data_IF_514696317847
#
_entry.id   IF_514696317847
#
_cell.length_a   1.000
_cell.length_b   1.000
_cell.length_c   1.000
_cell.angle_alpha   90.00
_cell.angle_beta   90.00
_cell.angle_gamma   90.00
#
_symmetry.space_group_name_H-M   'P 1'
#
loop_
_entity.id
_entity.type
_entity.pdbx_description
1 polymer ?
#
# COMPACT_ATOMS: atom_id res chain seq x y z
N UNK A 1 14.63 8.58 -24.61
CA UNK A 1 14.02 7.10 -23.37
C UNK A 1 14.30 7.59 -22.62
N UNK A 2 13.07 8.33 -21.99
CA UNK A 2 13.32 8.54 -19.96
C UNK A 2 12.86 7.65 -19.78
N UNK A 3 12.98 6.49 -19.11
CA UNK A 3 12.42 4.82 -18.50
C UNK A 3 11.66 5.95 -17.55
N UNK A 4 10.62 5.49 -17.29
CA UNK A 4 9.53 5.26 -16.74
C UNK A 4 9.83 5.01 -15.24
N UNK A 5 10.09 5.92 -14.59
CA UNK A 5 10.35 6.25 -13.13
C UNK A 5 9.67 5.68 -12.27
N UNK A 6 9.97 4.72 -11.86
CA UNK A 6 9.27 3.62 -10.97
C UNK A 6 8.56 4.80 -9.59
N UNK A 7 8.49 5.34 -9.72
CA UNK A 7 7.32 6.31 -8.82
C UNK A 7 6.63 5.34 -8.14
N UNK A 8 6.82 5.09 -6.76
CA UNK A 8 6.11 3.86 -5.75
C UNK A 8 6.30 2.50 -5.37
N UNK A 9 7.80 2.17 -6.15
CA UNK A 9 8.15 0.86 -5.70
C UNK A 9 8.90 1.13 -4.44
N UNK A 10 8.56 -0.04 -3.51
CA UNK A 10 8.50 -0.68 -2.20
C UNK A 10 9.84 -0.91 -2.50
N UNK A 11 11.52 -0.71 -1.17
CA UNK A 11 12.00 -1.10 -1.45
C UNK A 11 12.03 -2.68 -0.72
N UNK A 12 11.32 -2.70 -0.08
CA UNK A 12 10.58 -4.01 0.60
C UNK A 12 9.44 -4.24 0.67
N UNK A 13 8.84 -5.56 -0.60
CA UNK A 13 7.18 -5.28 -0.57
C UNK A 13 6.65 -6.00 0.63
N UNK A 14 5.48 -5.39 0.76
CA UNK A 14 4.91 -5.87 1.87
C UNK A 14 3.83 -6.94 1.74
N UNK A 15 3.64 -7.82 2.25
CA UNK A 15 2.50 -8.93 2.71
C UNK A 15 1.70 -9.54 3.07
N UNK A 16 0.74 -9.42 2.56
CA UNK A 16 -0.79 -9.32 3.26
C UNK A 16 -1.20 -11.06 2.82
N UNK A 17 -1.96 -10.88 3.83
CA UNK A 17 -3.10 -12.64 3.81
C UNK A 17 -4.43 -12.02 3.65
N UNK A 18 -5.11 -11.62 2.33
CA UNK A 18 -6.68 -11.96 2.23
C UNK A 18 -7.40 -12.98 2.05
N UNK A 19 -8.58 -12.87 2.26
CA UNK A 19 -9.21 -14.15 2.20
C UNK A 19 -9.14 -14.60 0.28
N UNK A 20 -8.72 -14.34 -0.25
CA UNK A 20 -7.84 -14.53 -1.73
C UNK A 20 -6.70 -15.34 -1.66
N UNK A 21 -6.34 -15.46 -0.39
CA UNK A 21 -4.55 -15.94 -0.50
C UNK A 21 -3.77 -14.62 -0.31
N UNK A 22 -2.13 -15.55 -0.32
CA UNK A 22 -1.38 -14.61 0.15
C UNK A 22 -0.83 -13.54 -1.21
N UNK A 23 -0.87 -12.24 -0.89
CA UNK A 23 -0.57 -11.26 -2.24
C UNK A 23 0.37 -10.33 -1.37
N UNK A 24 1.69 -10.24 -2.17
CA UNK A 24 2.73 -9.55 -2.18
C UNK A 24 2.53 -8.12 -2.97
N UNK A 25 2.66 -7.10 -2.11
CA UNK A 25 2.57 -5.43 -2.09
C UNK A 25 3.86 -5.10 -2.54
N UNK A 26 4.62 -4.77 -4.15
CA UNK A 26 5.63 -4.13 -4.17
C UNK A 26 5.75 -2.88 -5.01
N UNK A 27 4.35 -2.21 -5.03
CA UNK A 27 4.43 -0.94 -5.17
C UNK A 27 3.44 -0.02 -4.52
N UNK A 28 3.39 1.16 -4.80
CA UNK A 28 2.40 2.16 -3.91
C UNK A 28 0.92 2.14 -4.66
N UNK A 29 1.20 1.66 -6.11
CA UNK A 29 0.02 1.66 -7.20
C UNK A 29 -0.88 0.42 -6.71
N UNK A 30 -0.18 -0.81 -6.56
CA UNK A 30 -0.52 -1.67 -5.90
C UNK A 30 -1.49 -1.83 -4.17
N UNK A 31 -0.34 -0.69 -3.54
CA UNK A 31 -1.67 -0.89 -2.16
C UNK A 31 -2.27 -0.13 -2.23
N UNK A 32 -2.35 1.02 -3.19
CA UNK A 32 -3.27 1.79 -3.81
C UNK A 32 -4.73 1.25 -3.97
N UNK A 33 -4.61 0.25 -5.09
CA UNK A 33 -5.40 -0.52 -5.65
C UNK A 33 -6.03 -1.29 -4.48
N UNK A 34 -4.96 -2.04 -3.81
CA UNK A 34 -5.41 -3.08 -2.63
C UNK A 34 -6.57 -2.24 -1.64
N UNK A 35 -6.32 -1.18 -1.28
CA UNK A 35 -6.76 -0.18 -0.25
C UNK A 35 -8.03 0.48 -0.57
N UNK A 36 -8.58 0.27 -1.94
CA UNK A 36 -9.22 0.40 -2.97
C UNK A 36 -10.89 -0.65 -2.87
N UNK A 37 -10.18 -1.46 -3.49
CA UNK A 37 -10.98 -2.73 -4.00
C UNK A 37 -11.05 -3.96 -3.56
N UNK A 38 -9.73 -4.36 -2.85
CA UNK A 38 -9.54 -5.42 -2.02
C UNK A 38 -9.37 -5.56 -0.61
N UNK A 39 -9.42 -4.39 -0.01
CA UNK A 39 -9.70 -4.17 1.64
C UNK A 39 -10.43 -5.05 2.32
N UNK A 40 -10.25 -6.09 3.27
CA UNK A 40 -11.07 -7.17 3.89
C UNK A 40 -11.87 -6.78 4.77
N UNK A 41 -11.69 -5.43 5.59
CA UNK A 41 -12.24 -4.96 6.84
C UNK A 41 -12.68 -3.55 5.90
N UNK A 42 -13.94 -2.69 6.97
CA UNK A 42 -14.57 -1.48 6.55
C UNK A 42 -13.36 0.14 5.99
N UNK A 43 -14.16 0.87 6.13
CA UNK A 43 -12.99 2.42 6.68
C UNK A 43 -12.85 2.35 7.14
N UNK A 44 -11.65 2.26 7.84
CA UNK A 44 -10.72 2.79 8.98
C UNK A 44 -10.30 4.08 8.77
N UNK A 45 -9.53 4.42 10.12
CA UNK A 45 -8.74 5.60 9.73
C UNK A 45 -6.97 5.80 9.55
N UNK A 46 -6.76 4.29 9.28
CA UNK A 46 -5.35 3.84 8.80
C UNK A 46 -5.49 3.32 7.57
N UNK A 47 -6.85 3.08 6.94
CA UNK A 47 -7.12 2.51 5.84
C UNK A 47 -7.07 4.09 4.78
N UNK A 48 -7.78 5.10 5.58
CA UNK A 48 -7.92 6.47 4.68
C UNK A 48 -6.86 7.20 4.74
N UNK A 49 -5.68 7.21 5.80
CA UNK A 49 -4.30 7.64 6.06
C UNK A 49 -3.53 6.63 4.83
N UNK A 50 -3.88 5.54 4.59
CA UNK A 50 -2.75 4.45 3.84
C UNK A 50 -3.25 4.99 2.62
N UNK A 51 -4.57 5.11 2.23
CA UNK A 51 -5.14 6.13 0.75
C UNK A 51 -4.21 7.64 0.81
N UNK A 52 -4.39 7.84 1.03
CA UNK A 52 -4.32 9.25 0.93
C UNK A 52 -2.15 9.07 1.08
N UNK A 53 -1.56 8.78 2.26
CA UNK A 53 -0.04 8.13 1.81
C UNK A 53 0.19 7.79 -0.21
N UNK A 54 -0.73 6.73 -0.14
CA UNK A 54 -0.59 6.38 -1.53
C UNK A 54 -0.68 7.22 -2.63
N UNK A 55 -1.66 8.06 -2.78
CA UNK A 55 -1.76 9.17 -3.60
C UNK A 55 -0.79 10.30 -3.87
N UNK A 56 -0.67 10.45 -2.73
CA UNK A 56 0.68 11.77 -2.72
C UNK A 56 2.09 11.35 -3.11
N UNK A 57 2.06 9.87 -2.76
CA UNK A 57 3.64 9.41 -3.78
C UNK A 57 3.18 9.45 -4.89
N UNK A 58 2.25 8.90 -5.53
CA UNK A 58 1.99 8.38 -7.22
C UNK A 58 1.83 10.26 -7.65
N UNK A 59 1.54 11.06 -6.94
CA UNK A 59 1.51 12.58 -7.58
C UNK A 59 2.87 12.70 -7.55
N UNK A 60 3.87 12.39 -6.87
CA UNK A 60 5.40 12.65 -6.65
C UNK A 60 5.53 13.77 -5.47
N UNK A 61 4.55 13.68 -4.88
CA UNK A 61 5.00 14.69 -3.60
C UNK A 61 5.00 14.15 -2.02
N UNK A 62 5.46 12.77 -2.00
CA UNK A 62 6.39 12.38 -1.09
C UNK A 62 7.33 10.70 -1.66
N UNK A 63 7.92 9.82 -0.11
CA UNK A 63 8.63 9.18 -0.81
C UNK A 63 8.00 7.55 -0.67
N UNK A 64 7.98 6.81 -1.57
CA UNK A 64 7.28 5.69 -1.52
C UNK A 64 7.40 4.64 -0.13
N UNK A 65 8.41 4.83 0.68
CA UNK A 65 8.46 4.73 2.23
C UNK A 65 7.74 5.17 2.81
N UNK A 66 6.91 6.49 2.68
CA UNK A 66 5.58 6.58 3.14
C UNK A 66 4.53 6.18 3.04
N UNK A 67 3.99 5.85 1.94
CA UNK A 67 3.03 4.83 1.55
C UNK A 67 3.35 2.99 2.03
N UNK A 68 4.48 2.93 1.91
CA UNK A 68 4.63 1.43 2.47
C UNK A 68 4.36 1.37 4.02
N UNK A 69 4.74 2.71 5.11
CA UNK A 69 4.65 2.55 6.32
C UNK A 69 2.98 2.81 7.12
N UNK A 70 2.66 3.37 6.09
CA UNK A 70 0.86 3.65 6.24
C UNK A 70 0.38 2.67 6.06
N UNK A 71 0.51 1.65 5.24
CA UNK A 71 0.16 -0.07 4.21
C UNK A 71 0.25 -0.35 5.39
N UNK A 72 1.56 -0.61 5.98
CA UNK A 72 2.08 -1.75 6.76
C UNK A 72 1.01 -1.18 8.14
N UNK A 73 0.80 -0.41 8.90
CA UNK A 73 0.21 -0.12 9.58
C UNK A 73 -1.12 -0.01 9.47
N UNK A 74 -1.93 -0.05 8.58
CA UNK A 74 -3.03 -0.34 7.82
C UNK A 74 -3.27 -2.27 7.98
N UNK A 75 -2.21 -2.30 7.27
CA UNK A 75 -2.47 -4.34 7.13
C UNK A 75 -2.05 -4.88 8.98
N UNK A 76 -1.89 -4.17 9.38
CA UNK A 76 -1.41 -4.51 10.80
C UNK A 76 -2.91 -4.38 11.75
N UNK A 77 -3.20 -3.27 11.91
CA UNK A 77 -4.67 -3.15 12.17
C UNK A 77 -6.10 -4.10 11.74
N UNK A 78 -5.33 -4.42 10.32
CA UNK A 78 -6.63 -5.57 9.47
C UNK A 78 -5.98 -6.47 9.93
N UNK A 79 -5.48 -6.73 10.89
CA UNK A 79 -4.93 -8.11 11.01
C UNK A 79 -4.70 -9.09 10.32
N UNK A 80 -4.33 -8.23 8.82
CA UNK A 80 -3.78 -8.76 7.60
C UNK A 80 -2.45 -8.92 7.10
N UNK A 81 -1.52 -8.47 7.68
CA UNK A 81 0.12 -8.37 7.63
C UNK A 81 0.54 -9.53 8.02
N UNK A 82 1.27 -10.73 6.98
CA UNK A 82 2.19 -11.51 7.32
C UNK A 82 3.31 -11.13 7.25
N UNK A 83 4.12 -10.95 8.24
CA UNK A 83 5.72 -10.94 8.30
C UNK A 83 6.33 -12.26 7.75
#
# INVERSE_FOLDING_TARGET
MTCERDVGTFEEPVTVLLSSGKVSVSSTREAAEMLLYRWPIGETGRRIQARMACMKVLGGGSAPEVARVAFLNAAKEAKILTA
#
